data_IF_783658880765
#
_entry.id   IF_783658880765
#
_cell.length_a   1.000
_cell.length_b   1.000
_cell.length_c   1.000
_cell.angle_alpha   90.00
_cell.angle_beta   90.00
_cell.angle_gamma   90.00
#
_symmetry.space_group_name_H-M   'P 1'
#
loop_
_entity.id
_entity.type
_entity.pdbx_description
1 polymer ?
#
# COMPACT_ATOMS: atom_id res chain seq x y z
N UNK A 1 6.47 26.43 12.66
CA UNK A 1 6.63 25.61 11.76
C UNK A 1 7.50 24.89 11.61
N UNK A 2 7.76 23.52 11.06
CA UNK A 2 8.70 22.95 11.06
C UNK A 2 8.42 21.25 11.79
N UNK A 3 7.47 21.10 12.79
CA UNK A 3 7.06 20.20 13.27
C UNK A 3 6.80 18.98 12.61
N UNK A 4 5.97 19.22 11.02
CA UNK A 4 5.45 17.99 10.36
C UNK A 4 7.26 17.86 9.47
N UNK A 5 7.89 18.45 9.14
CA UNK A 5 9.17 18.08 8.86
C UNK A 5 10.13 17.47 9.58
N UNK A 6 10.33 17.62 10.71
CA UNK A 6 10.71 16.89 11.80
C UNK A 6 10.16 15.35 11.85
N UNK A 7 8.85 15.20 11.65
CA UNK A 7 8.37 13.68 11.90
C UNK A 7 8.61 13.20 10.86
N UNK A 8 8.40 14.13 9.90
CA UNK A 8 9.25 12.95 8.14
C UNK A 8 10.31 12.46 8.38
N UNK A 9 11.17 13.16 9.14
CA UNK A 9 13.14 12.99 8.96
C UNK A 9 13.15 11.95 9.94
N UNK A 10 12.07 11.86 10.87
CA UNK A 10 12.18 10.85 12.02
C UNK A 10 11.53 9.44 11.55
N UNK A 11 10.51 9.71 10.72
CA UNK A 11 9.97 8.70 10.13
C UNK A 11 10.89 8.10 8.94
N UNK A 12 12.09 8.62 7.99
CA UNK A 12 12.62 8.26 7.29
C UNK A 12 12.05 8.15 5.57
N UNK A 13 10.87 9.39 5.83
CA UNK A 13 10.32 9.85 4.81
C UNK A 13 11.37 10.79 4.09
N UNK A 14 12.25 11.64 4.58
CA UNK A 14 13.03 12.58 3.80
C UNK A 14 14.24 12.40 4.94
N UNK A 15 15.36 12.42 3.81
CA UNK A 15 16.80 13.02 4.42
C UNK A 15 16.81 14.22 5.13
N UNK A 16 17.54 14.27 6.38
CA UNK A 16 18.02 15.02 6.86
C UNK A 16 19.34 15.78 6.15
N UNK A 17 19.33 16.94 5.77
CA UNK A 17 20.20 17.92 5.35
C UNK A 17 21.67 18.11 6.59
N UNK A 18 21.28 17.24 7.53
CA UNK A 18 22.41 17.63 8.18
C UNK A 18 22.27 16.53 9.55
N UNK A 19 23.24 16.26 9.97
CA UNK A 19 22.71 14.89 11.53
C UNK A 19 22.75 13.25 10.91
N UNK A 20 22.66 12.60 11.77
CA UNK A 20 22.45 11.60 11.63
C UNK A 20 20.88 10.76 12.54
N UNK A 21 20.23 10.22 12.22
CA UNK A 21 18.77 9.67 12.88
C UNK A 21 19.08 7.81 12.61
N UNK A 22 19.63 7.65 14.22
CA UNK A 22 19.53 6.38 15.02
C UNK A 22 18.60 5.62 15.53
N UNK A 23 18.33 4.97 15.20
CA UNK A 23 17.31 3.58 15.61
C UNK A 23 18.14 2.57 16.86
N UNK A 24 18.16 2.31 17.71
CA UNK A 24 19.40 1.54 18.26
C UNK A 24 18.52 0.30 17.86
N UNK A 25 18.99 -0.97 17.86
CA UNK A 25 18.74 -2.39 17.59
C UNK A 25 17.67 -2.40 18.67
N UNK A 26 16.88 -3.15 18.17
CA UNK A 26 15.23 -3.58 19.05
C UNK A 26 14.55 -2.87 19.62
N UNK A 27 14.36 -1.03 19.01
CA UNK A 27 13.23 -0.31 19.10
C UNK A 27 12.53 -0.09 17.77
N UNK A 28 11.57 0.56 17.82
CA UNK A 28 10.75 0.69 16.85
C UNK A 28 9.39 1.47 16.66
N UNK A 29 10.03 2.85 15.95
CA UNK A 29 9.19 3.79 15.91
C UNK A 29 7.84 4.19 15.49
N UNK A 30 6.64 4.05 15.85
CA UNK A 30 5.36 4.23 14.84
C UNK A 30 5.03 6.20 14.82
N UNK A 31 4.43 6.54 14.27
CA UNK A 31 4.12 7.39 13.56
C UNK A 31 3.07 7.69 12.91
N UNK A 32 2.37 8.12 13.64
CA UNK A 32 0.33 9.02 13.47
C UNK A 32 0.53 9.63 12.23
N UNK A 33 -0.13 9.46 11.01
CA UNK A 33 0.05 10.69 10.44
C UNK A 33 -1.24 11.67 10.67
N UNK A 34 -0.46 12.90 10.18
CA UNK A 34 -1.60 13.83 10.73
C UNK A 34 -2.49 13.85 9.43
N UNK A 35 -2.37 13.40 7.92
CA UNK A 35 -3.44 13.46 7.25
C UNK A 35 -4.13 11.88 7.43
N UNK A 36 -5.32 12.02 7.93
CA UNK A 36 -6.35 11.05 8.41
C UNK A 36 -7.11 10.99 7.47
N UNK A 37 -7.28 12.09 6.25
CA UNK A 37 -7.93 11.85 4.47
C UNK A 37 -6.50 11.61 3.50
N UNK A 38 -5.80 10.71 3.63
CA UNK A 38 -4.52 10.44 2.71
C UNK A 38 -5.46 9.14 2.08
N UNK A 39 -6.82 8.97 2.18
CA UNK A 39 -7.64 7.98 1.72
C UNK A 39 -8.91 7.94 1.64
N UNK A 40 -9.36 9.38 1.42
CA UNK A 40 -10.70 9.58 1.36
C UNK A 40 -11.48 9.54 0.03
N UNK A 41 -10.05 9.45 -0.68
CA UNK A 41 -10.78 9.19 -2.39
C UNK A 41 -11.02 7.47 -2.15
N UNK A 42 -10.54 6.76 -1.69
CA UNK A 42 -10.86 5.58 -1.93
C UNK A 42 -12.33 4.84 -0.87
N UNK A 43 -12.74 3.92 -1.09
CA UNK A 43 -14.04 3.32 -0.60
C UNK A 43 -13.04 2.61 0.78
N UNK A 44 -13.87 2.39 1.80
CA UNK A 44 -14.01 2.29 3.29
C UNK A 44 -13.06 0.93 2.69
N UNK A 45 -13.58 0.01 2.44
CA UNK A 45 -12.87 -1.49 1.71
C UNK A 45 -11.61 -1.47 1.07
N UNK A 46 -11.44 -0.26 0.31
CA UNK A 46 -10.43 -0.54 -0.14
C UNK A 46 -9.11 -0.14 0.44
N UNK A 47 -9.29 0.72 1.51
CA UNK A 47 -8.84 1.42 1.86
C UNK A 47 -8.02 0.54 3.13
N UNK A 48 -9.01 -0.76 3.69
CA UNK A 48 -8.58 -1.61 4.85
C UNK A 48 -7.59 -2.32 3.68
N UNK A 49 -7.75 -2.95 2.43
CA UNK A 49 -7.27 -3.66 1.93
C UNK A 49 -6.03 -3.31 1.25
N UNK A 50 -5.66 -2.26 1.22
CA UNK A 50 -4.51 -1.49 1.32
C UNK A 50 -3.36 -1.56 1.93
N UNK A 51 -4.36 -1.95 3.40
CA UNK A 51 -3.19 -2.35 4.40
C UNK A 51 -2.76 -4.23 4.34
N UNK A 52 -2.88 -4.42 3.38
CA UNK A 52 -2.31 -5.73 2.86
C UNK A 52 -1.98 -5.61 1.29
N UNK A 53 -0.63 -5.34 1.29
CA UNK A 53 -0.45 -5.09 -0.05
C UNK A 53 -0.22 -6.45 -1.04
N UNK A 54 0.05 -7.24 -0.91
CA UNK A 54 -0.26 -8.42 -1.76
C UNK A 54 -1.77 -8.03 -2.16
N UNK A 55 -2.50 -8.39 -0.73
CA UNK A 55 -4.05 -8.55 -1.44
C UNK A 55 -4.62 -7.53 -2.46
N UNK A 56 -4.08 -6.23 -2.29
CA UNK A 56 -4.44 -5.08 -3.08
C UNK A 56 -3.97 -5.13 -4.44
N UNK A 57 -2.64 -5.55 -4.44
CA UNK A 57 -1.89 -5.50 -5.41
C UNK A 57 -3.28 -6.65 -6.45
N UNK A 58 -2.97 -7.96 -6.02
CA UNK A 58 -3.70 -8.76 -6.71
C UNK A 58 -5.57 -8.42 -7.38
N UNK A 59 -6.16 -7.53 -6.52
CA UNK A 59 -7.32 -7.09 -6.38
C UNK A 59 -7.24 -6.21 -7.95
N UNK A 60 -5.70 -5.14 -7.72
CA UNK A 60 -6.01 -4.33 -9.11
C UNK A 60 -5.38 -4.61 -10.28
N UNK A 61 -4.62 -5.99 -10.24
CA UNK A 61 -4.09 -6.59 -11.68
C UNK A 61 -5.17 -7.59 -11.88
N UNK A 62 -6.35 -7.94 -11.26
CA UNK A 62 -7.97 -8.68 -11.79
C UNK A 62 -8.72 -7.51 -11.93
N UNK A 63 -8.60 -6.16 -11.26
CA UNK A 63 -9.82 -5.29 -12.00
C UNK A 63 -9.22 -4.56 -13.07
N UNK A 64 -8.00 -4.61 -13.64
CA UNK A 64 -7.03 -4.12 -14.79
C UNK A 64 -7.10 -5.46 -15.77
N UNK A 65 -7.34 -6.70 -15.57
CA UNK A 65 -7.36 -7.75 -16.57
C UNK A 65 -8.86 -7.73 -17.12
N UNK A 66 -9.99 -7.71 -16.26
CA UNK A 66 -11.60 -7.50 -16.44
C UNK A 66 -11.79 -6.26 -17.62
N UNK A 67 -10.71 -5.07 -17.27
CA UNK A 67 -11.09 -3.45 -18.13
C UNK A 67 -10.51 -3.74 -19.55
N UNK A 68 -9.73 -5.41 -19.42
CA UNK A 68 -9.08 -5.04 -21.23
C UNK A 68 -10.17 -4.98 -22.38
N UNK A 69 -10.09 -4.48 -23.81
CA UNK A 69 -11.43 -4.24 -24.24
C UNK A 69 -11.39 -5.70 -25.13
N UNK A 70 -9.93 -6.13 -25.56
CA UNK A 70 -9.27 -6.88 -25.97
C UNK A 70 -9.09 -8.26 -25.17
N UNK A 71 -9.94 -8.65 -24.52
CA UNK A 71 -9.95 -9.88 -23.28
C UNK A 71 -9.46 -10.92 -24.10
N UNK A 72 -8.90 -11.71 -23.59
CA UNK A 72 -7.65 -12.62 -24.43
C UNK A 72 -8.19 -14.18 -23.14
N UNK A 73 -7.77 -15.87 -23.96
CA UNK A 73 -7.68 -16.92 -23.28
C UNK A 73 -6.42 -16.93 -22.22
N UNK A 74 -5.61 -15.95 -22.30
CA UNK A 74 -4.36 -16.01 -21.82
C UNK A 74 -4.93 -14.89 -20.31
N UNK A 75 -5.65 -13.87 -20.83
CA UNK A 75 -5.97 -13.23 -19.73
C UNK A 75 -6.91 -13.82 -18.69
N UNK A 76 -7.95 -14.91 -19.32
CA UNK A 76 -8.97 -15.66 -18.63
C UNK A 76 -7.75 -16.57 -17.38
N UNK A 77 -6.95 -17.53 -18.15
CA UNK A 77 -5.75 -17.99 -17.80
C UNK A 77 -5.52 -17.51 -15.76
N UNK A 78 -4.88 -15.92 -16.57
CA UNK A 78 -4.28 -15.08 -15.78
C UNK A 78 -5.48 -14.62 -14.39
N UNK A 79 -6.40 -14.31 -14.51
CA UNK A 79 -7.85 -13.93 -13.70
C UNK A 79 -7.55 -15.09 -12.95
N UNK A 80 -7.92 -16.57 -13.41
CA UNK A 80 -8.63 -17.52 -12.63
C UNK A 80 -6.79 -18.10 -11.80
N UNK A 81 -5.68 -17.78 -12.11
CA UNK A 81 -4.73 -17.89 -11.08
C UNK A 81 -4.72 -17.10 -9.72
N UNK A 82 -5.08 -15.40 -10.06
CA UNK A 82 -4.82 -14.27 -9.47
C UNK A 82 -6.47 -14.35 -8.22
N UNK A 83 -7.65 -15.01 -9.15
CA UNK A 83 -8.70 -15.45 -8.24
C UNK A 83 -8.41 -16.42 -7.15
N UNK A 84 -7.18 -17.18 -7.47
CA UNK A 84 -6.93 -18.56 -6.10
C UNK A 84 -5.93 -17.94 -5.08
N UNK A 85 -5.45 -17.04 -5.64
CA UNK A 85 -4.28 -16.16 -4.85
C UNK A 85 -4.80 -15.24 -3.94
N UNK A 86 -6.14 -14.63 -4.78
CA UNK A 86 -7.09 -13.58 -4.17
C UNK A 86 -7.60 -14.23 -2.14
N UNK A 87 -8.21 -15.98 -2.66
CA UNK A 87 -8.85 -16.38 -2.01
C UNK A 87 -8.18 -17.01 -1.35
N UNK A 88 -6.54 -17.46 -1.20
CA UNK A 88 -5.65 -17.91 -0.34
C UNK A 88 -5.22 -17.05 0.78
N UNK A 89 -5.40 -15.37 0.39
CA UNK A 89 -5.00 -14.14 0.71
C UNK A 89 -6.33 -13.64 2.05
N UNK A 90 -7.27 -14.45 2.32
CA UNK A 90 -8.46 -14.15 2.79
C UNK A 90 -9.06 -13.61 2.35
N UNK A 91 -8.98 -12.72 0.80
CA UNK A 91 -9.89 -11.85 0.63
C UNK A 91 -10.29 -12.05 -0.73
#
# INVERSE_FOLDING_TARGET
AGKSTLIKILSGDIEPSTGDVIITPGERLAVLKQNQFEYEEFEVLQTVIMGHTRLYEVMKEKDAIYMKEDFTEEDGMKAAELEGEFAELNG
#
